data_IF_454593879569
#
_entry.id   IF_454593879569
#
_cell.length_a   1.000
_cell.length_b   1.000
_cell.length_c   1.000
_cell.angle_alpha   90.00
_cell.angle_beta   90.00
_cell.angle_gamma   90.00
#
_symmetry.space_group_name_H-M   'P 1'
#
loop_
_entity.id
_entity.type
_entity.pdbx_description
1 polymer ?
#
# COMPACT_ATOMS: atom_id res chain seq x y z
N UNK A 1 -28.05 7.94 -8.67
CA UNK A 1 -28.45 9.24 -8.01
C UNK A 1 -27.04 9.92 -8.33
N UNK A 2 -25.76 9.16 -7.94
CA UNK A 2 -23.94 9.79 -8.23
C UNK A 2 -23.86 10.06 -9.65
N UNK A 3 -23.01 10.43 -10.20
CA UNK A 3 -22.22 11.01 -11.36
C UNK A 3 -21.29 11.69 -10.88
N UNK A 4 -19.60 10.94 -11.58
CA UNK A 4 -18.53 11.19 -10.89
C UNK A 4 -17.96 12.19 -12.49
N UNK A 5 -17.86 13.34 -11.95
CA UNK A 5 -17.31 14.57 -12.95
C UNK A 5 -15.49 14.65 -13.13
N UNK A 6 -14.93 13.81 -12.33
CA UNK A 6 -13.53 13.60 -12.43
C UNK A 6 -12.89 15.13 -11.41
N UNK A 7 -12.18 15.70 -11.99
CA UNK A 7 -11.87 17.19 -11.74
C UNK A 7 -10.04 17.23 -10.93
N UNK A 8 -9.37 15.99 -11.41
CA UNK A 8 -8.17 15.48 -11.14
C UNK A 8 -7.01 16.40 -11.95
N UNK A 9 -6.16 16.67 -11.71
CA UNK A 9 -5.13 16.90 -12.35
C UNK A 9 -5.00 17.52 -13.85
N UNK A 10 -5.67 18.95 -13.33
CA UNK A 10 -5.82 19.80 -14.38
C UNK A 10 -4.42 20.99 -14.25
N UNK A 11 -3.69 20.90 -14.79
CA UNK A 11 -2.91 22.17 -14.83
C UNK A 11 -3.46 23.58 -15.17
N UNK A 12 -3.07 24.24 -14.29
CA UNK A 12 -4.00 25.82 -14.67
C UNK A 12 -2.87 26.68 -15.43
N UNK A 13 -1.54 25.96 -15.98
CA UNK A 13 -0.64 26.54 -17.04
C UNK A 13 -1.71 27.20 -18.17
N UNK A 14 -1.82 26.41 -18.97
CA UNK A 14 -3.08 27.05 -20.36
C UNK A 14 -3.62 27.95 -20.22
N UNK A 15 -4.44 27.74 -19.19
CA UNK A 15 -5.60 28.81 -18.50
C UNK A 15 -4.98 30.36 -18.20
N UNK A 16 -3.93 30.26 -17.84
CA UNK A 16 -2.81 31.31 -17.18
C UNK A 16 -2.89 32.53 -18.37
N UNK A 17 -2.66 31.25 -19.99
CA UNK A 17 -2.24 32.18 -21.18
C UNK A 17 -3.49 32.21 -22.06
N UNK A 18 -4.43 31.63 -21.86
CA UNK A 18 -5.94 30.99 -22.73
C UNK A 18 -6.34 32.83 -22.45
N UNK A 19 -6.68 33.46 -23.64
CA UNK A 19 -7.50 34.97 -23.58
C UNK A 19 -9.06 34.75 -23.36
N UNK A 20 -9.51 33.11 -23.61
CA UNK A 20 -10.79 32.89 -23.71
C UNK A 20 -11.19 32.73 -22.08
N UNK A 21 -9.89 31.98 -21.26
CA UNK A 21 -10.18 31.76 -19.93
C UNK A 21 -9.87 33.19 -19.44
N UNK A 22 -9.05 33.90 -19.39
CA UNK A 22 -8.72 35.26 -18.47
C UNK A 22 -9.89 36.26 -18.80
N UNK A 23 -10.31 36.15 -20.13
CA UNK A 23 -12.11 36.83 -20.21
C UNK A 23 -12.68 36.61 -19.14
N UNK A 24 -13.03 35.23 -18.98
CA UNK A 24 -13.99 34.46 -18.40
C UNK A 24 -13.47 34.58 -17.04
N UNK A 25 -12.65 34.65 -16.68
CA UNK A 25 -11.87 35.39 -14.85
C UNK A 25 -12.39 36.60 -14.70
N UNK A 26 -12.10 37.61 -15.85
CA UNK A 26 -12.22 38.65 -15.51
C UNK A 26 -13.92 39.32 -15.54
N UNK A 27 -14.87 38.68 -16.44
CA UNK A 27 -16.25 38.70 -16.03
C UNK A 27 -16.71 37.93 -14.87
N UNK A 28 -16.54 37.32 -14.46
CA UNK A 28 -16.75 36.56 -13.02
C UNK A 28 -15.88 37.34 -11.84
N UNK A 29 -15.30 38.25 -12.35
CA UNK A 29 -14.28 38.85 -10.83
C UNK A 29 -13.60 37.38 -10.15
N UNK A 30 -13.25 36.83 -10.66
CA UNK A 30 -12.22 35.76 -10.09
C UNK A 30 -10.81 36.23 -9.71
N UNK A 31 -10.58 36.21 -8.28
CA UNK A 31 -9.61 36.65 -7.77
C UNK A 31 -8.81 36.18 -7.10
N UNK A 32 -7.60 35.80 -7.12
CA UNK A 32 -6.32 34.93 -6.27
C UNK A 32 -6.51 35.50 -4.47
N UNK A 33 -6.24 34.79 -3.67
CA UNK A 33 -5.98 35.25 -2.49
C UNK A 33 -5.26 34.34 -1.39
N UNK A 34 -5.01 34.02 -0.43
CA UNK A 34 -4.34 33.33 0.64
C UNK A 34 -4.20 31.58 0.31
N UNK A 35 -5.38 31.37 -0.29
CA UNK A 35 -6.12 29.83 -0.32
C UNK A 35 -5.87 29.63 -2.02
N UNK A 36 -6.05 30.44 -2.79
CA UNK A 36 -6.64 30.03 -4.00
C UNK A 36 -6.18 31.02 -4.88
N UNK A 37 -6.03 30.37 -6.21
CA UNK A 37 -5.58 31.31 -7.37
C UNK A 37 -6.63 31.79 -8.49
N UNK A 38 -6.61 32.59 -9.09
CA UNK A 38 -7.71 33.06 -10.27
C UNK A 38 -8.33 31.49 -10.82
N UNK A 39 -7.15 30.75 -11.54
CA UNK A 39 -7.87 30.08 -12.45
C UNK A 39 -8.38 28.70 -11.27
N UNK A 40 -7.93 27.92 -10.00
CA UNK A 40 -8.65 27.91 -9.39
C UNK A 40 -9.99 27.81 -9.04
N UNK A 41 -10.41 28.93 -8.93
CA UNK A 41 -11.58 29.58 -9.02
C UNK A 41 -12.16 29.44 -9.96
N UNK A 42 -11.57 29.27 -11.23
CA UNK A 42 -12.23 28.97 -12.72
C UNK A 42 -12.20 27.31 -12.73
N UNK A 43 -11.58 26.79 -11.87
CA UNK A 43 -12.11 24.98 -11.83
C UNK A 43 -13.25 25.00 -10.78
N UNK A 44 -13.30 26.12 -9.69
CA UNK A 44 -14.51 26.16 -8.91
C UNK A 44 -16.11 26.12 -10.02
N UNK A 45 -15.76 27.11 -10.79
CA UNK A 45 -16.73 27.85 -11.55
C UNK A 45 -17.13 26.78 -12.66
N UNK A 46 -16.44 25.83 -13.09
CA UNK A 46 -16.96 24.55 -13.95
C UNK A 46 -17.16 23.56 -13.49
N UNK A 47 -16.74 23.02 -12.22
CA UNK A 47 -17.55 22.35 -11.63
C UNK A 47 -18.83 22.37 -11.06
N UNK A 48 -19.45 23.73 -10.65
CA UNK A 48 -20.16 24.42 -10.31
C UNK A 48 -21.44 24.01 -11.33
N UNK A 49 -21.15 24.72 -12.63
CA UNK A 49 -21.78 24.56 -13.72
C UNK A 49 -22.05 23.36 -13.96
N UNK A 50 -21.26 22.11 -14.22
CA UNK A 50 -21.45 20.83 -13.90
C UNK A 50 -22.82 20.26 -12.82
N UNK A 51 -22.49 20.75 -11.81
CA UNK A 51 -23.09 20.35 -10.61
C UNK A 51 -24.70 21.11 -10.81
N UNK A 52 -24.63 22.13 -11.22
CA UNK A 52 -26.24 22.92 -11.26
C UNK A 52 -26.61 22.23 -12.17
N UNK A 53 -26.01 21.78 -13.48
CA UNK A 53 -26.87 20.84 -14.77
C UNK A 53 -27.78 19.82 -14.39
N UNK A 54 -26.66 19.04 -13.26
CA UNK A 54 -26.56 17.53 -12.79
C UNK A 54 -27.85 17.33 -12.08
N UNK A 55 -27.37 18.30 -11.43
CA UNK A 55 -28.61 18.72 -10.19
C UNK A 55 -30.30 19.18 -10.80
N UNK A 56 -30.02 19.73 -11.62
CA UNK A 56 -31.26 20.14 -12.32
C UNK A 56 -31.99 18.86 -13.04
N UNK A 57 -31.17 17.64 -13.46
CA UNK A 57 -31.88 16.37 -13.70
C UNK A 57 -32.17 15.24 -12.62
N UNK A 58 -32.21 15.76 -11.39
CA UNK A 58 -32.35 14.95 -10.39
C UNK A 58 -30.71 13.74 -10.21
N UNK A 59 -29.88 14.49 -10.59
CA UNK A 59 -28.12 13.91 -10.25
C UNK A 59 -27.34 14.74 -9.30
N UNK A 60 -26.87 13.79 -8.60
CA UNK A 60 -25.88 14.53 -7.75
C UNK A 60 -24.46 14.63 -8.12
N UNK A 61 -23.28 15.00 -8.00
CA UNK A 61 -21.84 14.86 -8.66
C UNK A 61 -20.97 14.45 -7.90
N UNK A 62 -20.24 13.27 -8.01
CA UNK A 62 -19.10 13.19 -7.36
C UNK A 62 -17.47 13.13 -8.16
N UNK A 63 -17.01 14.21 -7.17
CA UNK A 63 -15.59 14.07 -7.81
C UNK A 63 -14.21 14.24 -6.80
N UNK A 64 -13.25 13.95 -7.43
CA UNK A 64 -11.70 14.12 -7.08
C UNK A 64 -11.36 15.12 -5.98
N UNK A 65 -10.40 15.13 -5.09
CA UNK A 65 -10.34 15.71 -4.10
C UNK A 65 -10.12 17.25 -4.40
N UNK A 66 -9.29 17.29 -5.86
CA UNK A 66 -8.44 18.52 -6.47
C UNK A 66 -10.45 19.71 -6.25
N UNK A 67 -11.28 18.74 -6.57
CA UNK A 67 -13.00 19.43 -6.81
C UNK A 67 -12.72 20.82 -5.35
N UNK A 68 -12.05 20.85 -4.40
CA UNK A 68 -11.70 21.29 -3.37
C UNK A 68 -10.91 22.99 -3.76
N UNK A 69 -10.42 23.12 -4.74
CA UNK A 69 -9.40 23.83 -5.17
C UNK A 69 -10.28 25.44 -6.17
N UNK A 70 -10.53 26.40 -5.50
CA UNK A 70 -11.52 27.27 -5.38
C UNK A 70 -12.95 27.47 -4.81
N UNK A 71 -12.79 26.55 -4.10
CA UNK A 71 -14.62 26.41 -2.93
C UNK A 71 -15.45 25.48 -3.62
N UNK A 72 -15.60 24.67 -3.29
CA UNK A 72 -16.61 23.50 -3.22
C UNK A 72 -17.85 23.88 -3.81
N UNK A 73 -18.72 23.18 -4.52
CA UNK A 73 -19.45 23.25 -4.93
C UNK A 73 -20.61 22.43 -3.82
N UNK A 74 -21.70 23.43 -3.52
CA UNK A 74 -22.74 22.94 -2.24
C UNK A 74 -23.05 21.81 -2.23
N UNK A 75 -22.83 21.21 -3.00
CA UNK A 75 -23.98 19.90 -2.90
C UNK A 75 -22.63 18.45 -3.56
N UNK A 76 -21.46 18.69 -3.81
CA UNK A 76 -20.78 17.94 -4.22
C UNK A 76 -20.37 16.23 -3.51
N UNK A 77 -20.16 15.63 -3.43
CA UNK A 77 -19.52 14.59 -2.96
C UNK A 77 -17.92 14.66 -3.36
N UNK A 78 -17.49 14.05 -2.37
CA UNK A 78 -16.10 14.44 -2.65
C UNK A 78 -15.39 13.00 -2.37
N UNK A 79 -14.26 12.42 -3.54
CA UNK A 79 -13.59 11.49 -3.48
C UNK A 79 -12.09 11.30 -3.06
N UNK A 80 -11.41 11.37 -1.93
CA UNK A 80 -10.49 11.68 -1.47
C UNK A 80 -9.58 10.35 -2.12
N UNK A 81 -8.14 10.80 -2.94
CA UNK A 81 -7.32 9.94 -3.00
C UNK A 81 -5.80 10.20 -2.91
N UNK A 82 -5.64 11.77 -2.97
CA UNK A 82 -4.44 11.82 -1.94
C UNK A 82 -4.02 11.81 -0.94
N UNK A 83 -3.89 10.45 -0.35
CA UNK A 83 -4.37 10.06 0.94
C UNK A 83 -5.62 10.43 1.51
N UNK A 84 -5.69 10.83 2.84
CA UNK A 84 -7.25 10.89 3.72
C UNK A 84 -7.42 12.21 3.88
N UNK A 85 -6.33 13.57 3.61
CA UNK A 85 -6.00 14.95 4.22
C UNK A 85 -7.74 15.75 3.05
N UNK A 86 -7.52 15.50 2.08
CA UNK A 86 -8.83 16.10 1.21
C UNK A 86 -10.26 15.35 1.56
N UNK A 87 -10.33 14.15 2.32
CA UNK A 87 -11.47 13.91 3.18
C UNK A 87 -11.88 14.06 4.48
N UNK A 88 -10.74 14.14 4.89
CA UNK A 88 -11.30 15.05 6.06
C UNK A 88 -11.60 16.71 6.13
N UNK A 89 -10.59 17.24 4.99
CA UNK A 89 -11.15 18.58 5.03
C UNK A 89 -12.53 18.24 4.87
N UNK A 90 -12.93 18.07 3.26
CA UNK A 90 -14.83 17.90 3.11
C UNK A 90 -15.59 17.84 4.31
N UNK A 91 -15.29 16.39 4.88
CA UNK A 91 -15.62 15.95 5.91
C UNK A 91 -16.13 17.35 6.78
N UNK A 92 -15.55 18.19 7.45
CA UNK A 92 -15.06 18.97 8.09
C UNK A 92 -15.98 20.31 7.67
N UNK A 93 -16.33 20.42 6.27
CA UNK A 93 -17.27 21.74 5.50
C UNK A 93 -18.51 20.63 5.53
N UNK A 94 -18.66 19.65 5.65
CA UNK A 94 -20.14 19.07 5.85
C UNK A 94 -20.37 18.39 4.34
N UNK A 95 -19.89 17.80 3.68
CA UNK A 95 -19.65 17.34 2.24
C UNK A 95 -19.53 15.57 2.41
N UNK A 96 -20.32 15.08 1.83
CA UNK A 96 -20.05 13.31 2.08
C UNK A 96 -19.05 13.41 0.98
N UNK A 97 -17.99 12.13 1.64
CA UNK A 97 -16.95 11.45 1.09
C UNK A 97 -16.76 10.31 1.01
N UNK A 98 -16.46 9.77 -0.23
CA UNK A 98 -15.53 8.92 -0.68
C UNK A 98 -14.28 8.53 -0.48
N UNK A 99 -13.81 7.57 0.64
CA UNK A 99 -12.03 7.47 0.70
C UNK A 99 -11.85 6.85 -0.23
N UNK A 100 -11.20 6.99 -1.23
CA UNK A 100 -9.78 6.19 -1.85
C UNK A 100 -8.71 6.54 -1.88
N UNK A 101 -7.91 6.63 -1.07
CA UNK A 101 -6.15 6.91 -0.87
C UNK A 101 -5.31 6.08 -1.19
N UNK A 102 -5.03 6.62 -1.87
CA UNK A 102 -3.46 5.68 -2.72
C UNK A 102 -2.43 5.22 -1.90
N UNK A 103 -2.49 5.72 -0.46
CA UNK A 103 -1.88 4.75 0.32
C UNK A 103 -2.03 3.82 1.02
N UNK A 104 -3.64 2.89 0.85
CA UNK A 104 -4.33 1.99 0.98
C UNK A 104 -4.82 1.47 -0.31
N UNK A 105 -5.57 2.01 -1.47
CA UNK A 105 -6.69 1.33 -1.79
C UNK A 105 -6.79 2.17 -3.50
N UNK A 106 -5.03 1.49 -3.78
CA UNK A 106 -4.82 2.13 -5.45
C UNK A 106 -3.98 0.91 -5.71
N UNK A 107 -4.98 -0.14 -6.39
CA UNK A 107 -4.55 -1.71 -6.75
C UNK A 107 -3.98 -1.62 -8.15
N UNK A 108 -3.76 -0.36 -8.52
CA UNK A 108 -2.79 -0.93 -9.84
C UNK A 108 -1.23 -0.49 -9.06
N UNK A 109 -1.07 -0.43 -7.67
CA UNK A 109 0.54 -0.42 -7.17
C UNK A 109 1.09 -1.92 -7.15
N UNK A 110 1.92 -2.05 -6.84
CA UNK A 110 2.77 -3.46 -6.30
C UNK A 110 1.98 -3.95 -5.08
N UNK A 111 2.24 -5.01 -5.20
CA UNK A 111 1.46 -5.52 -3.43
C UNK A 111 2.55 -6.72 -2.86
N UNK A 112 4.41 -7.08 -3.24
CA UNK A 112 5.37 -7.66 -2.82
C UNK A 112 5.78 -6.71 -2.89
N UNK A 113 7.57 -6.92 -1.86
CA UNK A 113 8.35 -6.25 -1.79
C UNK A 113 9.15 -6.55 -3.23
N UNK A 114 8.91 -8.00 -3.46
CA UNK A 114 9.59 -8.72 -4.86
C UNK A 114 9.29 -8.40 -5.95
N UNK A 115 9.69 -7.02 -6.43
CA UNK A 115 9.24 -6.37 -7.33
C UNK A 115 9.92 -6.93 -8.90
N UNK A 116 10.59 -7.75 -8.30
CA UNK A 116 11.79 -8.57 -9.58
C UNK A 116 11.10 -9.31 -10.36
N UNK A 117 9.85 -9.79 -9.60
CA UNK A 117 9.41 -11.13 -9.91
C UNK A 117 7.90 -11.17 -10.13
N UNK A 118 7.46 -9.37 -10.21
CA UNK A 118 5.73 -9.41 -10.36
C UNK A 118 6.15 -8.90 -12.09
N UNK A 119 4.84 -8.67 -12.31
CA UNK A 119 4.17 -8.06 -13.71
C UNK A 119 4.55 -6.05 -13.59
N UNK A 120 4.73 -6.09 -14.71
CA UNK A 120 4.89 -4.10 -14.78
C UNK A 120 3.85 -3.81 -13.87
N UNK A 121 3.86 -2.96 -12.86
CA UNK A 121 3.17 -1.91 -12.64
C UNK A 121 3.70 -0.27 -12.42
N UNK A 122 2.61 0.52 -11.93
CA UNK A 122 3.26 1.91 -11.69
C UNK A 122 4.36 2.15 -11.18
N UNK A 123 4.45 1.47 -9.47
CA UNK A 123 5.01 1.52 -8.46
C UNK A 123 4.02 0.70 -7.26
N UNK A 124 4.32 1.64 -5.94
CA UNK A 124 4.03 2.11 -4.88
C UNK A 124 4.52 0.54 -3.94
N UNK A 125 3.28 0.51 -2.97
CA UNK A 125 3.90 -1.21 -2.19
C UNK A 125 2.37 -1.24 -1.45
N UNK A 126 1.04 -1.66 -1.63
CA UNK A 126 -0.03 -1.94 -0.83
C UNK A 126 -0.36 -3.61 -1.06
N UNK A 127 0.24 -4.01 0.10
CA UNK A 127 0.30 -5.29 -0.13
C UNK A 127 -1.99 -5.86 0.64
N UNK A 128 -1.90 -7.11 0.91
CA UNK A 128 -3.10 -7.20 1.17
C UNK A 128 -3.68 -6.77 2.66
N UNK A 129 -2.34 -7.07 3.84
CA UNK A 129 -2.39 -6.54 5.13
C UNK A 129 -2.58 -5.34 5.29
N UNK A 130 -2.28 -4.46 4.41
CA UNK A 130 -2.25 -2.44 4.14
C UNK A 130 -3.72 -2.12 4.22
N UNK A 131 -4.39 -2.94 2.94
CA UNK A 131 -5.50 -3.20 3.00
C UNK A 131 -6.84 -3.12 4.06
N UNK A 132 -6.50 -4.42 4.27
CA UNK A 132 -7.25 -4.69 5.56
C UNK A 132 -7.26 -3.77 6.99
N UNK A 133 -5.76 -3.17 7.29
CA UNK A 133 -5.52 -2.32 8.25
C UNK A 133 -5.99 -1.03 8.16
N UNK A 134 -6.84 -0.58 6.84
CA UNK A 134 -6.51 0.67 6.74
C UNK A 134 -8.61 0.97 7.55
N UNK A 135 -8.64 1.95 8.24
CA UNK A 135 -9.76 2.36 8.94
C UNK A 135 -10.10 4.01 8.40
N UNK A 136 -11.60 3.50 8.14
CA UNK A 136 -11.55 4.31 7.09
C UNK A 136 -12.28 5.83 7.53
N UNK A 137 -12.57 5.36 9.03
CA UNK A 137 -13.45 6.91 9.65
C UNK A 137 -11.76 7.27 10.57
N UNK A 138 -11.29 8.49 9.99
CA UNK A 138 -9.99 9.04 10.52
C UNK A 138 -10.24 9.68 12.22
N UNK A 139 -9.66 9.02 12.58
CA UNK A 139 -9.30 9.83 14.43
C UNK A 139 -9.10 11.61 13.94
N UNK A 140 -9.05 12.04 13.46
CA UNK A 140 -8.84 13.47 13.09
C UNK A 140 -10.48 14.23 12.95
N UNK A 141 -11.20 13.30 12.88
CA UNK A 141 -12.60 13.73 13.09
C UNK A 141 -13.60 13.80 14.08
N UNK A 142 -14.37 14.26 14.46
CA UNK A 142 -15.25 14.17 15.27
C UNK A 142 -16.18 12.74 14.96
N UNK A 143 -17.71 12.21 15.99
CA UNK A 143 -18.30 11.39 15.89
C UNK A 143 -19.71 12.15 14.62
N UNK A 144 -19.70 13.22 14.44
CA UNK A 144 -20.26 14.19 13.93
C UNK A 144 -20.01 14.25 12.03
N UNK A 145 -18.58 14.27 12.45
CA UNK A 145 -18.10 14.75 11.00
C UNK A 145 -18.10 13.67 10.41
N UNK A 146 -17.30 12.39 11.38
CA UNK A 146 -17.25 10.72 10.75
C UNK A 146 -18.77 10.42 9.97
N UNK A 147 -19.81 10.91 10.21
CA UNK A 147 -21.06 10.41 9.52
C UNK A 147 -20.90 11.24 8.15
N UNK A 148 -20.28 12.16 7.77
CA UNK A 148 -19.97 12.65 6.70
C UNK A 148 -19.03 11.42 5.49
N UNK A 149 -18.75 10.70 5.82
CA UNK A 149 -17.55 9.64 5.40
C UNK A 149 -18.65 8.37 4.72
N UNK A 150 -19.35 8.38 4.02
CA UNK A 150 -20.24 7.53 3.07
C UNK A 150 -19.96 6.44 2.48
N UNK A 151 -18.48 6.49 2.27
CA UNK A 151 -18.36 5.20 1.54
C UNK A 151 -16.73 4.92 1.33
N UNK A 152 -15.90 3.65 1.02
CA UNK A 152 -14.95 3.48 0.53
C UNK A 152 -14.65 2.75 -0.89
N UNK A 153 -13.82 2.82 -1.52
CA UNK A 153 -13.67 2.31 -2.89
C UNK A 153 -11.97 2.10 -2.73
N UNK A 154 -11.70 1.17 -4.00
CA UNK A 154 -10.39 0.53 -4.57
C UNK A 154 -10.34 1.05 -5.74
N UNK A 155 -9.18 1.92 -6.13
CA UNK A 155 -9.35 2.72 -7.89
C UNK A 155 -7.91 1.09 -8.36
N UNK A 156 -8.37 0.96 -9.60
CA UNK A 156 -7.48 0.15 -10.75
C UNK A 156 -7.10 1.24 -11.71
N UNK A 157 -6.18 1.72 -11.96
CA UNK A 157 -5.81 2.36 -13.05
C UNK A 157 -4.93 1.06 -14.00
N UNK A 158 -5.26 1.02 -15.49
CA UNK A 158 -4.45 0.46 -16.36
C UNK A 158 -3.40 0.81 -17.35
N UNK A 159 -2.45 1.60 -16.93
CA UNK A 159 -1.44 2.07 -17.91
C UNK A 159 -0.94 1.02 -18.02
N UNK A 160 -0.42 0.29 -17.02
CA UNK A 160 0.64 -1.38 -17.08
C UNK A 160 -0.21 -2.23 -16.70
N UNK A 161 -1.30 -2.36 -16.99
CA UNK A 161 -2.38 -3.56 -17.16
C UNK A 161 -2.95 -3.93 -18.65
N UNK A 162 -2.36 -4.42 -19.85
CA UNK A 162 -2.94 -4.88 -20.88
C UNK A 162 -3.61 -5.98 -21.23
N UNK A 163 -3.69 -6.73 -19.85
CA UNK A 163 -4.83 -7.92 -19.92
C UNK A 163 -5.78 -8.41 -18.58
N UNK A 164 -7.19 -8.71 -19.13
CA UNK A 164 -7.99 -9.19 -17.31
C UNK A 164 -7.30 -9.63 -17.14
N UNK A 165 -6.59 -10.69 -17.37
CA UNK A 165 -5.77 -11.74 -16.36
C UNK A 165 -5.32 -11.27 -15.10
N UNK A 166 -4.53 -10.01 -15.67
CA UNK A 166 -3.59 -8.84 -14.98
C UNK A 166 -4.45 -8.16 -14.00
N UNK A 167 -5.52 -7.85 -14.58
CA UNK A 167 -6.75 -6.95 -13.37
C UNK A 167 -7.27 -7.45 -13.01
N UNK A 168 -7.62 -9.35 -12.86
CA UNK A 168 -7.91 -10.16 -11.59
C UNK A 168 -6.32 -10.24 -10.82
N UNK A 169 -5.55 -10.82 -11.25
CA UNK A 169 -4.09 -10.76 -10.60
C UNK A 169 -3.70 -9.61 -9.42
N UNK A 170 -4.08 -8.30 -10.08
CA UNK A 170 -4.04 -7.12 -9.20
C UNK A 170 -4.99 -6.87 -8.45
N UNK A 171 -6.21 -7.31 -8.50
CA UNK A 171 -7.57 -6.95 -7.51
C UNK A 171 -7.51 -7.63 -6.49
N UNK A 172 -7.07 -9.27 -6.71
CA UNK A 172 -7.64 -10.32 -6.04
C UNK A 172 -6.26 -11.01 -5.69
N UNK A 173 -6.13 -11.11 -4.13
CA UNK A 173 -7.20 -11.23 -3.52
C UNK A 173 -7.53 -9.91 -2.58
N UNK A 174 -7.07 -8.88 -3.02
CA UNK A 174 -6.95 -7.26 -2.23
C UNK A 174 -8.25 -7.04 -1.86
N UNK A 175 -9.07 -6.96 -2.85
CA UNK A 175 -10.53 -7.00 -2.85
C UNK A 175 -11.39 -7.70 -1.60
N UNK A 176 -10.64 -8.94 -1.06
CA UNK A 176 -11.27 -9.27 -0.02
C UNK A 176 -11.44 -8.63 1.35
N UNK A 177 -10.20 -8.07 1.55
CA UNK A 177 -9.64 -7.53 2.56
C UNK A 177 -11.01 -5.89 2.39
N UNK A 178 -10.70 -5.18 1.04
CA UNK A 178 -11.56 -4.04 1.21
C UNK A 178 -12.77 -4.61 1.02
N UNK A 179 -13.59 -5.85 1.11
CA UNK A 179 -14.88 -6.19 1.57
C UNK A 179 -14.80 -6.13 3.01
N UNK A 180 -13.82 -6.51 3.62
CA UNK A 180 -13.83 -6.53 5.09
C UNK A 180 -14.05 -5.03 5.76
N UNK A 181 -13.06 -4.23 5.14
CA UNK A 181 -13.05 -2.81 5.75
C UNK A 181 -14.32 -1.91 5.44
N UNK A 182 -15.09 -2.65 3.77
CA UNK A 182 -16.43 -1.65 4.09
C UNK A 182 -17.86 -2.35 4.46
N UNK A 183 -17.57 -3.68 5.38
CA UNK A 183 -18.76 -4.43 5.60
C UNK A 183 -18.84 -4.44 7.06
N UNK A 184 -17.56 -5.00 7.29
CA UNK A 184 -17.27 -5.61 8.78
C UNK A 184 -16.99 -4.31 9.69
N UNK A 185 -17.78 -4.29 10.93
CA UNK A 185 -17.62 -3.55 11.79
C UNK A 185 -15.96 -3.35 12.79
N UNK A 186 -15.57 -2.40 12.57
CA UNK A 186 -14.01 -2.23 13.16
C UNK A 186 -13.45 -2.70 14.51
N UNK A 187 -14.61 -3.34 15.44
CA UNK A 187 -14.21 -4.35 16.16
C UNK A 187 -14.11 -6.00 16.75
N UNK A 188 -14.62 -6.07 15.05
CA UNK A 188 -14.89 -7.15 14.27
C UNK A 188 -13.53 -7.70 14.14
N UNK A 189 -13.03 -6.59 13.50
CA UNK A 189 -11.25 -6.60 12.94
C UNK A 189 -10.79 -7.79 13.40
N UNK A 190 -10.01 -8.40 12.75
CA UNK A 190 -8.84 -9.30 12.98
C UNK A 190 -8.05 -9.75 11.82
N UNK A 191 -6.71 -9.43 11.66
CA UNK A 191 -6.36 -9.80 10.11
C UNK A 191 -5.50 -11.20 10.36
N UNK A 192 -5.28 -11.65 11.14
CA UNK A 192 -4.95 -12.71 11.93
C UNK A 192 -6.30 -14.14 11.32
N UNK A 193 -8.10 -13.57 11.78
CA UNK A 193 -8.67 -14.23 11.78
C UNK A 193 -9.13 -14.16 10.38
N UNK A 194 -8.54 -13.31 9.09
CA UNK A 194 -9.28 -12.92 7.95
C UNK A 194 -8.51 -13.82 7.06
N UNK A 195 -7.07 -13.95 7.61
CA UNK A 195 -6.17 -14.54 7.10
C UNK A 195 -6.51 -16.24 6.74
N UNK A 196 -7.58 -16.63 7.97
CA UNK A 196 -8.00 -18.46 8.61
C UNK A 196 -9.00 -18.18 6.93
N UNK A 197 -9.72 -17.31 7.16
CA UNK A 197 -11.00 -17.23 5.71
C UNK A 197 -10.52 -17.24 4.79
N UNK A 198 -9.41 -16.39 4.34
CA UNK A 198 -9.45 -16.39 2.84
C UNK A 198 -8.94 -17.38 1.75
N UNK A 199 -8.41 -18.60 2.51
CA UNK A 199 -8.31 -19.74 1.47
C UNK A 199 -9.57 -20.06 1.45
N UNK A 200 -10.75 -20.69 1.88
CA UNK A 200 -12.24 -20.80 2.06
C UNK A 200 -12.48 -19.97 0.49
N UNK A 201 -12.66 -18.90 0.50
CA UNK A 201 -12.87 -17.89 -1.00
C UNK A 201 -11.86 -17.71 -1.87
N UNK A 202 -10.78 -18.06 -2.09
CA UNK A 202 -9.80 -18.72 -2.94
C UNK A 202 -10.23 -19.68 -4.04
N UNK A 203 -10.65 -20.58 -2.73
CA UNK A 203 -11.50 -22.35 -3.31
C UNK A 203 -12.69 -21.47 -4.87
N UNK A 204 -13.51 -20.95 -4.23
CA UNK A 204 -14.03 -19.90 -5.29
C UNK A 204 -13.80 -19.48 -6.19
N UNK A 205 -12.76 -18.83 -6.35
CA UNK A 205 -11.84 -17.86 -7.29
C UNK A 205 -11.38 -18.95 -8.04
N UNK A 206 -10.69 -20.38 -7.75
CA UNK A 206 -10.30 -21.09 -8.46
C UNK A 206 -11.57 -22.20 -9.19
N UNK A 207 -12.97 -22.08 -8.72
CA UNK A 207 -14.34 -23.06 -9.38
C UNK A 207 -14.32 -21.70 -10.57
N UNK A 208 -14.39 -20.86 -10.22
CA UNK A 208 -14.56 -19.42 -11.35
C UNK A 208 -13.54 -19.26 -12.54
N UNK A 209 -12.19 -20.08 -11.72
CA UNK A 209 -10.86 -19.86 -12.81
C UNK A 209 -10.59 -18.22 -12.97
N UNK A 210 -10.87 -17.64 -11.63
CA UNK A 210 -10.25 -16.26 -11.61
C UNK A 210 -9.08 -16.08 -11.39
N UNK A 211 -8.07 -15.55 -12.43
CA UNK A 211 -6.62 -15.04 -11.34
C UNK A 211 -6.52 -14.35 -10.47
N UNK A 212 -5.34 -14.67 -10.02
CA UNK A 212 -5.28 -13.87 -8.62
C UNK A 212 -3.70 -13.69 -8.11
N UNK A 213 -3.14 -12.89 -7.35
CA UNK A 213 -1.94 -12.90 -6.68
C UNK A 213 -2.08 -13.86 -5.72
N UNK A 214 -0.63 -14.42 -5.37
CA UNK A 214 -0.55 -15.76 -4.30
C UNK A 214 0.19 -15.10 -3.03
N UNK A 215 0.71 -14.29 -2.99
CA UNK A 215 2.08 -13.74 -2.06
C UNK A 215 1.55 -13.75 -0.56
N UNK A 216 0.16 -13.76 -0.02
CA UNK A 216 -0.76 -14.02 1.17
C UNK A 216 -0.53 -15.83 1.30
N UNK A 217 -0.20 -16.46 0.29
CA UNK A 217 -0.29 -17.72 0.55
C UNK A 217 1.29 -18.62 0.77
N UNK A 218 2.59 -17.06 0.53
CA UNK A 218 3.84 -17.93 0.44
C UNK A 218 4.37 -18.24 2.17
N UNK A 219 5.43 -18.34 2.05
CA UNK A 219 6.16 -18.93 3.60
C UNK A 219 6.04 -17.68 4.23
N UNK A 220 5.81 -17.05 5.43
CA UNK A 220 6.46 -16.01 5.97
C UNK A 220 8.21 -16.09 6.78
N UNK A 221 9.17 -16.02 6.44
CA UNK A 221 10.26 -16.26 6.90
C UNK A 221 10.47 -14.76 7.60
N UNK A 222 10.86 -14.85 8.75
CA UNK A 222 11.32 -13.78 9.74
C UNK A 222 12.50 -13.86 10.03
N UNK A 223 13.55 -12.98 10.01
CA UNK A 223 15.19 -13.13 10.47
C UNK A 223 15.30 -12.40 11.29
N UNK A 224 15.77 -12.81 12.38
CA UNK A 224 15.91 -12.03 13.88
C UNK A 224 16.89 -12.40 14.44
N UNK A 225 18.04 -11.52 14.25
CA UNK A 225 19.38 -11.29 15.00
C UNK A 225 18.99 -11.68 16.27
N UNK A 226 19.98 -12.76 17.09
CA UNK A 226 20.21 -12.92 18.27
C UNK A 226 21.67 -12.73 18.65
N UNK A 227 21.65 -11.45 19.43
CA UNK A 227 23.02 -11.15 19.86
C UNK A 227 23.40 -11.98 20.97
N UNK A 228 22.87 -12.75 21.81
CA UNK A 228 23.29 -13.65 22.75
C UNK A 228 23.53 -14.92 22.52
N UNK A 229 22.55 -15.28 21.53
CA UNK A 229 23.31 -16.59 21.25
C UNK A 229 24.00 -16.77 19.99
N UNK A 230 24.50 -15.60 19.58
CA UNK A 230 25.17 -15.72 18.39
C UNK A 230 24.50 -16.33 17.09
N UNK A 231 23.19 -15.95 17.01
CA UNK A 231 23.04 -16.98 15.85
C UNK A 231 21.54 -15.71 15.47
N UNK A 232 21.42 -16.08 13.71
CA UNK A 232 19.77 -15.52 13.29
C UNK A 232 18.88 -16.50 13.29
N UNK A 233 18.42 -16.04 13.78
CA UNK A 233 17.06 -16.90 14.39
C UNK A 233 15.75 -16.89 13.22
N UNK A 234 15.64 -17.49 12.56
CA UNK A 234 14.43 -18.02 11.52
C UNK A 234 13.17 -18.89 12.18
N UNK A 235 12.03 -17.77 11.92
CA UNK A 235 10.72 -18.17 12.03
C UNK A 235 10.06 -18.18 10.77
N UNK A 236 9.45 -19.21 10.54
CA UNK A 236 8.42 -19.67 9.62
C UNK A 236 7.32 -19.66 9.83
N UNK A 237 6.32 -19.13 9.22
CA UNK A 237 5.01 -19.04 9.29
C UNK A 237 4.45 -18.98 8.03
N UNK A 238 3.01 -19.49 7.70
CA UNK A 238 1.93 -19.74 6.70
C UNK A 238 0.58 -19.21 7.41
N UNK A 239 -0.14 -18.81 6.42
CA UNK A 239 -1.82 -18.34 6.96
C UNK A 239 -2.47 -19.35 7.39
N UNK A 240 -2.25 -20.63 6.96
CA UNK A 240 -3.38 -21.24 7.52
C UNK A 240 -2.16 -22.42 8.14
N UNK A 241 -1.42 -22.47 8.31
CA UNK A 241 -0.17 -23.38 8.91
C UNK A 241 -0.34 -24.87 8.38
N UNK A 242 -0.21 -24.42 6.86
CA UNK A 242 0.45 -25.08 6.32
C UNK A 242 2.03 -25.91 6.49
N UNK A 243 2.26 -27.47 6.38
CA UNK A 243 3.82 -27.53 6.18
C UNK A 243 4.55 -27.25 5.76
N UNK A 244 5.82 -26.45 6.64
CA UNK A 244 6.71 -25.46 5.74
C UNK A 244 7.96 -26.74 5.64
N UNK A 245 8.45 -26.82 4.76
CA UNK A 245 9.88 -27.64 3.98
C UNK A 245 11.25 -26.63 3.62
N UNK A 246 12.41 -26.83 4.27
CA UNK A 246 13.09 -25.99 3.90
C UNK A 246 14.65 -26.64 3.77
N UNK A 247 15.32 -25.86 2.88
CA UNK A 247 17.06 -26.62 2.51
C UNK A 247 17.78 -25.55 3.13
N UNK A 248 19.03 -25.53 3.35
CA UNK A 248 20.03 -24.84 3.51
C UNK A 248 21.32 -24.89 2.77
N UNK A 249 21.23 -25.57 1.95
CA UNK A 249 22.46 -25.99 0.96
C UNK A 249 22.17 -25.29 -0.64
N UNK A 250 20.88 -24.98 -0.26
CA UNK A 250 20.93 -23.63 -1.70
C UNK A 250 19.76 -25.12 -2.44
N UNK A 251 20.00 -26.29 -2.48
CA UNK A 251 18.91 -27.30 -3.10
C UNK A 251 17.13 -27.02 -3.34
N UNK A 252 16.46 -27.46 -4.31
CA UNK A 252 15.06 -26.73 -4.26
C UNK A 252 14.02 -27.75 -3.41
N UNK A 253 13.57 -27.13 -2.42
CA UNK A 253 12.80 -27.74 -1.54
C UNK A 253 11.60 -28.25 -1.47
N UNK A 254 10.96 -29.55 -1.19
CA UNK A 254 10.77 -30.39 -1.28
C UNK A 254 9.20 -30.59 -0.20
N UNK A 255 8.60 -31.75 -0.24
CA UNK A 255 7.49 -32.58 0.87
C UNK A 255 8.82 -33.24 1.30
N UNK A 256 10.19 -33.85 0.84
CA UNK A 256 10.89 -34.55 1.16
C UNK A 256 11.57 -34.00 1.79
N UNK A 257 12.02 -32.67 1.65
CA UNK A 257 13.01 -31.60 2.56
C UNK A 257 12.57 -31.34 4.28
N UNK A 258 13.29 -31.14 4.89
CA UNK A 258 13.43 -30.66 6.36
C UNK A 258 12.26 -30.63 6.49
N UNK A 259 11.26 -30.90 7.32
CA UNK A 259 10.28 -30.13 8.33
C UNK A 259 10.42 -29.69 9.37
N UNK A 260 10.21 -28.02 9.05
CA UNK A 260 9.57 -27.03 9.88
C UNK A 260 9.27 -27.24 11.36
N UNK A 261 9.52 -27.29 12.24
CA UNK A 261 8.81 -27.68 13.81
C UNK A 261 9.19 -26.62 14.67
N UNK A 262 10.30 -25.86 14.80
CA UNK A 262 10.84 -25.39 15.41
C UNK A 262 11.50 -23.95 15.07
N UNK A 263 12.12 -23.12 15.96
CA UNK A 263 12.87 -21.76 15.59
C UNK A 263 14.04 -22.14 14.86
N UNK A 264 14.52 -21.99 13.45
CA UNK A 264 15.86 -21.99 13.29
C UNK A 264 17.31 -21.16 13.47
N UNK A 265 18.25 -22.05 14.28
CA UNK A 265 19.24 -21.32 14.67
C UNK A 265 20.19 -21.21 13.93
N UNK A 266 20.68 -20.06 13.21
CA UNK A 266 21.63 -20.32 12.15
C UNK A 266 22.84 -19.68 12.42
N UNK A 267 24.11 -19.81 12.62
CA UNK A 267 25.21 -19.53 12.76
C UNK A 267 26.06 -19.60 11.80
N UNK A 268 26.07 -19.95 10.43
CA UNK A 268 27.50 -20.27 9.58
C UNK A 268 26.45 -19.35 8.00
N UNK A 269 27.48 -19.98 7.14
CA UNK A 269 27.19 -19.42 5.62
C UNK A 269 26.26 -20.36 5.17
N UNK A 270 24.97 -20.36 4.84
CA UNK A 270 23.78 -21.27 3.89
C UNK A 270 22.92 -20.58 2.95
N UNK A 271 22.44 -20.84 1.99
CA UNK A 271 21.99 -20.70 1.33
C UNK A 271 19.96 -21.34 1.72
N UNK A 272 19.40 -20.57 2.73
CA UNK A 272 18.20 -20.58 3.31
C UNK A 272 17.07 -20.73 1.95
N UNK A 273 16.31 -21.83 1.55
CA UNK A 273 15.30 -21.85 1.13
C UNK A 273 13.86 -22.74 1.62
N UNK A 274 12.72 -22.55 1.61
CA UNK A 274 11.75 -22.40 2.14
C UNK A 274 10.67 -22.59 1.14
N UNK A 275 9.42 -23.47 1.38
CA UNK A 275 8.29 -23.69 0.64
C UNK A 275 7.71 -24.35 1.19
N UNK A 276 5.74 -24.01 1.46
CA UNK A 276 5.10 -24.71 1.68
C UNK A 276 4.38 -25.77 0.73
N UNK A 277 3.96 -26.84 1.11
CA UNK A 277 3.02 -27.55 -0.15
C UNK A 277 1.88 -27.84 0.04
N UNK A 278 0.51 -27.48 -0.85
CA UNK A 278 -0.45 -27.84 -0.50
C UNK A 278 -0.94 -28.12 -1.83
N UNK A 279 -2.15 -29.48 -1.34
CA UNK A 279 -3.01 -30.22 -2.60
C UNK A 279 -3.01 -29.01 -3.72
N UNK A 280 -3.85 -27.75 -3.50
CA UNK A 280 -4.04 -26.74 -4.21
C UNK A 280 -2.52 -26.05 -5.17
N UNK A 281 -1.47 -26.67 -4.62
CA UNK A 281 -0.56 -26.20 -5.04
C UNK A 281 1.08 -25.67 -4.42
N UNK A 282 1.99 -25.91 -5.01
CA UNK A 282 3.51 -24.81 -3.64
C UNK A 282 3.09 -23.39 -3.25
N UNK A 283 3.45 -22.99 -2.88
CA UNK A 283 3.78 -21.26 -2.64
C UNK A 283 5.12 -21.42 -3.20
N UNK A 284 5.36 -19.79 -3.37
CA UNK A 284 6.69 -19.21 -3.97
C UNK A 284 7.80 -19.74 -2.67
N UNK A 285 8.97 -20.22 -3.95
CA UNK A 285 9.97 -20.73 -2.76
C UNK A 285 10.87 -19.28 -2.02
N UNK A 286 10.30 -19.16 -0.66
CA UNK A 286 11.46 -18.05 0.01
C UNK A 286 12.93 -18.52 -0.44
N UNK A 287 13.43 -17.61 -0.50
CA UNK A 287 15.32 -17.58 -0.89
C UNK A 287 16.06 -16.64 -0.15
N UNK A 288 17.27 -16.80 0.91
CA UNK A 288 17.85 -15.86 1.63
C UNK A 288 19.37 -16.42 1.42
N UNK A 289 20.10 -15.43 1.18
CA UNK A 289 21.33 -15.73 0.90
C UNK A 289 21.96 -15.25 2.63
N UNK A 290 22.92 -16.07 3.38
CA UNK A 290 22.92 -15.98 4.83
C UNK A 290 24.37 -15.86 4.98
N UNK A 291 25.06 -14.88 5.00
CA UNK A 291 26.45 -14.48 4.76
C UNK A 291 26.89 -14.28 6.63
N UNK A 292 27.26 -15.25 7.06
CA UNK A 292 28.41 -15.29 8.36
C UNK A 292 29.81 -14.77 8.56
N UNK A 293 30.09 -13.89 9.17
CA UNK A 293 31.03 -13.74 9.24
C UNK A 293 32.01 -13.68 10.48
N UNK A 294 32.92 -12.84 10.85
CA UNK A 294 33.85 -12.68 12.45
C UNK A 294 32.76 -11.70 13.29
N UNK A 295 32.16 -10.92 12.26
CA UNK A 295 31.17 -9.47 12.79
C UNK A 295 29.83 -9.82 13.19
N UNK A 296 29.24 -11.03 12.90
CA UNK A 296 27.80 -11.10 12.94
C UNK A 296 27.42 -11.25 14.22
N UNK A 297 26.48 -10.95 14.01
CA UNK A 297 25.81 -10.90 15.54
C UNK A 297 26.84 -10.32 16.82
N UNK A 298 27.57 -9.27 16.61
CA UNK A 298 28.33 -8.92 17.66
C UNK A 298 27.80 -7.83 17.61
N UNK A 299 28.29 -6.71 18.77
CA UNK A 299 27.72 -5.57 19.59
C UNK A 299 28.44 -4.30 18.29
N UNK A 300 27.10 -3.71 17.77
CA UNK A 300 28.07 -2.57 17.12
C UNK A 300 27.65 -1.24 17.92
N UNK A 301 28.74 -0.26 17.69
CA UNK A 301 28.77 1.22 17.91
C UNK A 301 28.58 2.15 17.01
N UNK A 302 27.76 2.86 16.91
CA UNK A 302 27.85 3.71 15.57
C UNK A 302 28.44 5.20 16.39
N UNK A 303 29.48 5.61 16.04
CA UNK A 303 30.12 6.88 15.91
C UNK A 303 29.93 8.33 15.57
N UNK A 304 29.03 8.21 14.50
CA UNK A 304 28.55 8.92 13.87
C UNK A 304 26.79 9.00 13.35
N UNK A 305 25.67 9.73 13.49
CA UNK A 305 24.45 9.81 13.43
C UNK A 305 24.33 8.83 12.05
N UNK A 306 22.96 8.42 11.84
CA UNK A 306 22.70 7.26 10.97
C UNK A 306 21.89 8.57 10.64
N UNK A 307 21.16 8.37 9.39
CA UNK A 307 20.03 9.14 8.78
C UNK A 307 19.10 8.70 9.36
N UNK A 308 18.46 9.59 9.89
CA UNK A 308 17.13 9.27 10.33
C UNK A 308 15.95 8.92 9.62
N UNK A 309 15.68 9.07 8.12
CA UNK A 309 14.73 8.69 7.38
C UNK A 309 15.05 7.10 6.64
N UNK A 310 16.07 6.85 6.79
CA UNK A 310 16.49 5.37 6.47
C UNK A 310 17.33 4.60 7.35
N UNK A 311 17.21 4.85 8.60
CA UNK A 311 17.48 4.80 10.05
C UNK A 311 17.39 2.58 10.16
N UNK A 312 15.75 2.45 9.65
CA UNK A 312 15.33 1.11 10.06
C UNK A 312 15.81 0.36 11.64
N UNK A 313 16.52 -0.73 11.33
CA UNK A 313 16.71 -1.41 12.64
C UNK A 313 17.79 -0.91 12.94
N UNK A 314 18.76 -0.17 12.49
CA UNK A 314 19.92 1.03 13.11
C UNK A 314 21.32 -0.27 12.71
N UNK A 315 22.22 0.25 13.59
CA UNK A 315 23.40 -0.80 13.55
C UNK A 315 23.39 -2.03 13.51
N UNK A 316 22.66 -2.89 14.01
CA UNK A 316 22.41 -4.34 13.64
C UNK A 316 22.41 -4.89 12.77
N UNK A 317 21.59 -4.12 11.59
CA UNK A 317 21.35 -4.40 10.46
C UNK A 317 22.80 -4.54 9.51
N UNK A 318 24.26 -4.20 10.04
CA UNK A 318 25.31 -3.79 9.38
C UNK A 318 26.16 -5.32 9.99
N UNK A 319 25.43 -6.27 10.83
CA UNK A 319 26.18 -7.39 11.45
C UNK A 319 25.07 -8.81 11.10
N UNK A 320 24.04 -8.54 10.50
CA UNK A 320 23.16 -9.62 10.52
C UNK A 320 22.97 -10.44 9.55
N UNK A 321 24.56 -10.56 8.68
CA UNK A 321 24.71 -11.65 8.13
C UNK A 321 23.62 -11.75 6.93
N UNK A 322 22.78 -10.71 6.52
CA UNK A 322 21.90 -10.37 5.65
C UNK A 322 22.39 -9.50 4.76
N UNK A 323 21.97 -9.44 3.01
CA UNK A 323 22.43 -8.12 2.33
C UNK A 323 21.10 -7.87 1.60
N UNK A 324 21.43 -6.39 1.35
CA UNK A 324 20.05 -5.90 0.09
C UNK A 324 20.52 -5.83 -1.05
N UNK A 325 19.31 -5.57 -1.83
CA UNK A 325 19.13 -5.69 -3.44
C UNK A 325 19.31 -4.15 -3.67
N UNK A 326 19.05 -3.80 -5.13
CA UNK A 326 19.07 -2.36 -5.80
C UNK A 326 17.79 -1.48 -4.95
N UNK A 327 16.93 -2.29 -4.56
CA UNK A 327 16.10 -1.44 -3.33
C UNK A 327 16.36 -1.17 -2.08
N UNK A 328 17.27 0.20 -2.05
CA UNK A 328 16.96 1.11 -0.70
C UNK A 328 16.48 0.47 0.52
N UNK A 329 14.99 0.61 0.14
CA UNK A 329 13.94 0.80 1.10
C UNK A 329 13.34 -0.39 1.39
N UNK A 330 13.58 -1.34 1.62
CA UNK A 330 13.72 -3.13 2.06
C UNK A 330 13.66 -3.16 3.42
N UNK A 331 14.87 -2.09 4.31
CA UNK A 331 15.35 -2.11 5.57
C UNK A 331 16.49 -3.15 5.52
N UNK A 332 16.74 -3.53 4.48
CA UNK A 332 18.55 -4.21 4.52
C UNK A 332 19.60 -3.21 4.22
N UNK A 333 19.52 -1.45 4.43
CA UNK A 333 19.86 -0.59 3.75
C UNK A 333 19.69 0.53 5.14
N UNK A 334 21.17 0.82 5.77
CA UNK A 334 21.30 2.26 6.72
C UNK A 334 21.33 3.00 6.06
N UNK A 335 21.07 4.26 6.01
CA UNK A 335 21.90 5.76 5.08
C UNK A 335 22.79 6.57 6.14
N UNK A 336 23.84 7.13 5.33
CA UNK A 336 24.59 8.41 6.38
C UNK A 336 24.24 9.24 5.15
N UNK A 337 24.41 10.60 5.62
CA UNK A 337 23.95 11.67 4.73
C UNK A 337 24.94 13.01 5.77
N UNK A 338 25.68 13.89 4.84
CA UNK A 338 26.19 14.79 5.15
C UNK A 338 27.43 14.15 6.45
N UNK A 339 27.88 13.04 6.65
CA UNK A 339 28.55 12.40 7.57
C UNK A 339 29.18 11.17 7.19
N UNK A 340 30.39 10.35 7.57
CA UNK A 340 30.98 9.57 7.65
C UNK A 340 29.99 8.30 7.96
N UNK A 341 30.18 6.86 7.48
CA UNK A 341 29.81 5.50 8.20
C UNK A 341 31.11 5.42 9.22
N UNK A 342 30.73 5.59 10.51
CA UNK A 342 31.78 5.21 11.49
C UNK A 342 31.32 4.25 12.61
N UNK A 343 31.92 2.74 12.64
CA UNK A 343 31.20 1.67 13.14
C UNK A 343 32.47 0.55 13.95
N UNK A 344 32.29 0.60 15.34
CA UNK A 344 33.19 -0.04 16.29
C UNK A 344 32.23 -1.30 16.56
N UNK A 345 33.19 -2.87 16.18
CA UNK A 345 32.32 -3.77 16.26
C UNK A 345 33.07 -4.83 17.29
#
# INVERSE_FOLDING_TARGET
EYIHVGGDECPKVRWAKCPKCQARIKALGLKSDKNHTAEERLQSFIINHAEKFLNGHGRQIIGWDEILEGGLAPNATVMSWRGVAGGIEAAKQKHDVIMTPNTYLYFDYYQTKDIANEPEAIGGYVPVETVYNYEPMPADLTPEEQKYIIGVQANLWTEYIPTYSQVEYMELPRMAALSEIQWTMPEKKNYEGFLKRLPQLVDIYDVYKYNYAKHVFDVNAVFTPNPKDGTLDVTLSTIDNSPIYYTLDGTEPSAASQLYTETLKLKQNCTFKAITVRPAGNSRVVTEEIAFNKASMKPVTMLQPVNKQYEFKGAPTLVDGLKGNGNYKTGRWIAFYKNDMEAVI
#
